data_IF_469669115961
#
_entry.id   IF_469669115961
#
_cell.length_a   1.000
_cell.length_b   1.000
_cell.length_c   1.000
_cell.angle_alpha   90.00
_cell.angle_beta   90.00
_cell.angle_gamma   90.00
#
_symmetry.space_group_name_H-M   'P 1'
#
loop_
_entity.id
_entity.type
_entity.pdbx_description
1 polymer ?
#
# COMPACT_ATOMS: atom_id res chain seq x y z
N UNK A 1 -59.78 40.66 -45.53
CA UNK A 1 -59.63 39.98 -44.27
C UNK A 1 -57.93 39.96 -43.93
N UNK A 2 -57.55 40.44 -42.81
CA UNK A 2 -56.35 40.79 -42.33
C UNK A 2 -55.92 39.31 -41.29
N UNK A 3 -55.06 38.54 -42.00
CA UNK A 3 -54.31 37.84 -40.90
C UNK A 3 -53.80 38.11 -39.95
N UNK A 4 -53.79 38.30 -38.66
CA UNK A 4 -52.94 38.64 -37.21
C UNK A 4 -52.33 37.29 -37.13
N UNK A 5 -50.71 37.74 -37.76
CA UNK A 5 -49.49 36.79 -37.36
C UNK A 5 -49.51 37.28 -35.76
N UNK A 6 -49.44 35.73 -34.75
CA UNK A 6 -49.31 35.91 -33.58
C UNK A 6 -47.88 35.62 -33.63
N UNK A 7 -46.94 36.49 -33.02
CA UNK A 7 -45.79 36.48 -32.77
C UNK A 7 -45.19 35.45 -30.98
N UNK A 8 -45.31 34.62 -31.60
CA UNK A 8 -44.53 33.69 -29.93
C UNK A 8 -43.44 34.33 -29.56
N UNK A 9 -43.68 34.79 -28.02
CA UNK A 9 -43.12 35.41 -27.14
C UNK A 9 -42.33 33.98 -26.64
N UNK A 10 -40.70 34.23 -27.02
CA UNK A 10 -39.89 33.40 -26.38
C UNK A 10 -39.52 33.62 -25.38
N UNK A 11 -39.90 32.80 -24.01
CA UNK A 11 -39.72 33.08 -23.08
C UNK A 11 -37.85 32.94 -22.95
N UNK A 12 -37.66 33.73 -21.66
CA UNK A 12 -36.04 33.94 -21.67
C UNK A 12 -35.77 32.38 -20.69
N UNK A 13 -34.93 31.84 -21.06
CA UNK A 13 -34.59 30.64 -19.93
C UNK A 13 -33.62 30.73 -18.99
N UNK A 14 -34.06 30.40 -18.00
CA UNK A 14 -33.70 31.31 -16.50
C UNK A 14 -32.06 31.25 -16.55
N UNK A 15 -31.85 32.58 -15.91
CA UNK A 15 -30.14 32.31 -15.93
C UNK A 15 -29.69 31.79 -14.56
N UNK A 16 -30.87 31.37 -13.53
CA UNK A 16 -30.69 30.71 -12.13
C UNK A 16 -30.28 29.18 -12.47
N UNK A 17 -31.01 28.55 -13.86
CA UNK A 17 -30.73 26.99 -14.08
C UNK A 17 -29.18 27.00 -14.61
N UNK A 18 -28.67 27.72 -15.64
CA UNK A 18 -27.46 27.98 -16.03
C UNK A 18 -26.47 28.02 -14.67
N UNK A 19 -26.63 29.19 -13.93
CA UNK A 19 -25.84 29.29 -12.75
C UNK A 19 -25.46 28.25 -11.96
N UNK A 20 -26.75 27.37 -10.79
CA UNK A 20 -26.68 25.98 -10.53
C UNK A 20 -26.23 24.85 -11.47
N UNK A 21 -26.33 24.80 -12.75
CA UNK A 21 -25.26 23.49 -12.96
C UNK A 21 -23.97 24.25 -13.62
N UNK A 22 -23.55 25.62 -13.59
CA UNK A 22 -21.77 25.53 -13.29
C UNK A 22 -21.42 25.53 -12.48
N UNK A 23 -21.97 25.59 -11.39
CA UNK A 23 -21.77 25.15 -9.61
C UNK A 23 -21.56 24.01 -9.68
N UNK A 24 -22.53 22.86 -9.97
CA UNK A 24 -22.67 21.78 -9.77
C UNK A 24 -21.22 21.33 -10.47
N UNK A 25 -20.63 21.42 -11.80
CA UNK A 25 -20.06 21.03 -13.01
C UNK A 25 -18.85 21.18 -12.09
N UNK A 26 -18.56 22.26 -11.65
CA UNK A 26 -17.17 22.98 -11.06
C UNK A 26 -17.34 21.91 -9.77
N UNK A 27 -17.68 22.12 -8.89
CA UNK A 27 -17.26 20.92 -7.81
C UNK A 27 -17.30 19.64 -8.21
N UNK A 28 -18.08 19.29 -9.22
CA UNK A 28 -17.74 17.50 -10.04
C UNK A 28 -16.15 17.65 -10.03
N UNK A 29 -15.78 18.61 -11.21
CA UNK A 29 -14.41 18.92 -11.25
C UNK A 29 -13.29 18.61 -10.62
N UNK A 30 -13.54 19.52 -9.17
CA UNK A 30 -12.77 19.36 -7.68
C UNK A 30 -12.61 18.54 -7.17
N UNK A 31 -14.11 17.29 -7.07
CA UNK A 31 -13.66 16.22 -6.45
C UNK A 31 -13.07 15.25 -7.31
N UNK A 32 -13.27 15.37 -8.86
CA UNK A 32 -12.94 14.47 -9.84
C UNK A 32 -10.75 14.82 -9.65
N UNK A 33 -10.54 16.31 -9.45
CA UNK A 33 -9.51 16.48 -9.88
C UNK A 33 -8.67 16.04 -8.35
N UNK A 34 -9.29 16.03 -7.73
CA UNK A 34 -9.02 15.41 -5.88
C UNK A 34 -9.01 14.12 -5.84
N UNK A 35 -9.65 12.91 -6.33
CA UNK A 35 -9.58 11.82 -6.50
C UNK A 35 -8.55 11.79 -7.34
N UNK A 36 -8.24 11.93 -8.33
CA UNK A 36 -7.15 11.95 -9.59
C UNK A 36 -6.15 12.23 -8.93
N UNK A 37 -5.62 12.95 -7.91
CA UNK A 37 -4.33 13.36 -7.56
C UNK A 37 -4.24 12.70 -6.24
N UNK A 38 -5.09 12.09 -5.29
CA UNK A 38 -4.61 11.40 -4.51
C UNK A 38 -4.76 9.95 -5.24
N UNK A 39 -5.31 9.25 -6.35
CA UNK A 39 -4.73 7.94 -6.74
C UNK A 39 -3.48 8.29 -7.65
N UNK A 40 -3.18 9.34 -7.94
CA UNK A 40 -1.70 9.13 -8.88
C UNK A 40 -0.79 9.21 -7.68
N UNK A 41 -0.83 9.80 -6.40
CA UNK A 41 0.37 9.72 -5.96
C UNK A 41 0.31 8.55 -4.95
N UNK A 42 -0.61 7.75 -4.34
CA UNK A 42 -0.69 6.42 -3.94
C UNK A 42 -0.46 4.92 -4.98
N UNK A 43 0.08 5.51 -6.25
CA UNK A 43 0.52 4.38 -7.07
C UNK A 43 1.94 4.85 -7.18
N UNK A 44 2.56 5.55 -6.38
CA UNK A 44 3.95 5.73 -6.81
C UNK A 44 4.85 5.00 -5.44
N UNK A 45 5.87 4.39 -5.89
CA UNK A 45 6.38 3.52 -5.17
C UNK A 45 7.20 4.26 -3.72
N UNK A 46 7.26 3.92 -2.69
CA UNK A 46 8.05 4.41 -1.52
C UNK A 46 9.13 4.52 -2.31
N UNK A 47 10.36 4.26 -2.99
CA UNK A 47 11.70 4.96 -3.49
C UNK A 47 11.39 5.12 -4.78
N UNK A 48 10.01 5.27 -5.58
CA UNK A 48 9.93 5.73 -6.65
C UNK A 48 9.53 7.40 -6.81
N UNK A 49 9.88 8.14 -8.21
CA UNK A 49 9.80 9.39 -8.28
C UNK A 49 8.26 9.70 -9.25
N UNK A 50 7.78 8.60 -9.85
CA UNK A 50 6.83 8.65 -10.72
C UNK A 50 5.78 7.11 -10.64
N UNK A 51 4.42 7.10 -10.91
CA UNK A 51 3.21 5.80 -10.39
C UNK A 51 4.10 5.08 -11.12
N UNK A 52 3.79 3.84 -10.77
CA UNK A 52 4.57 2.32 -11.12
C UNK A 52 3.02 2.00 -11.90
N UNK A 53 3.12 1.58 -12.75
CA UNK A 53 1.71 0.92 -13.68
C UNK A 53 2.13 -0.54 -13.45
N UNK A 54 1.24 -2.12 -12.94
CA UNK A 54 1.61 -2.96 -13.26
C UNK A 54 1.03 -4.01 -11.74
N UNK A 55 1.18 -4.88 -11.96
CA UNK A 55 0.64 -5.74 -10.19
C UNK A 55 1.26 -5.97 -9.56
N UNK A 56 1.57 -5.63 -8.14
CA UNK A 56 3.00 -5.87 -7.17
C UNK A 56 2.53 -7.35 -7.02
N UNK A 57 3.83 -7.79 -7.00
CA UNK A 57 3.93 -9.57 -6.22
C UNK A 57 4.08 -9.24 -5.05
N UNK A 58 2.83 -9.87 -4.17
CA UNK A 58 2.57 -9.50 -3.12
C UNK A 58 3.46 -10.57 -1.92
N UNK A 59 3.78 -9.83 -0.73
CA UNK A 59 4.71 -10.48 0.10
C UNK A 59 3.85 -10.55 1.24
N UNK A 60 3.56 -11.43 2.53
CA UNK A 60 3.00 -11.43 3.88
C UNK A 60 4.13 -11.33 4.84
N UNK A 61 4.41 -10.39 5.91
CA UNK A 61 5.07 -10.90 6.68
C UNK A 61 4.80 -10.55 8.16
N UNK A 62 4.74 -11.50 9.15
CA UNK A 62 4.37 -10.91 10.64
C UNK A 62 5.34 -10.83 11.44
N UNK A 63 5.26 -9.75 12.16
CA UNK A 63 6.44 -9.58 13.29
C UNK A 63 5.73 -10.55 14.78
N UNK A 64 6.28 -10.80 14.93
CA UNK A 64 6.00 -11.71 16.26
C UNK A 64 7.37 -12.75 16.95
N UNK A 65 7.22 -13.23 18.49
CA UNK A 65 7.99 -13.37 19.30
C UNK A 65 7.53 -14.64 20.02
N UNK A 66 8.12 -15.07 20.83
CA UNK A 66 8.67 -16.71 21.48
C UNK A 66 9.16 -16.95 22.42
N UNK A 67 8.59 -17.61 23.55
CA UNK A 67 9.75 -17.44 24.66
C UNK A 67 10.85 -18.42 24.34
N UNK A 68 11.17 -18.82 23.58
CA UNK A 68 12.45 -19.96 23.26
C UNK A 68 12.96 -18.61 22.39
N UNK A 69 12.94 -18.30 21.46
CA UNK A 69 13.11 -17.80 20.10
C UNK A 69 13.35 -16.45 20.01
N UNK A 70 12.90 -15.58 21.28
CA UNK A 70 13.09 -14.18 21.42
C UNK A 70 11.71 -13.64 19.93
N UNK A 71 11.97 -12.75 19.23
CA UNK A 71 11.34 -11.69 18.49
C UNK A 71 12.13 -12.42 17.18
N UNK A 72 11.29 -12.41 15.83
CA UNK A 72 10.87 -12.61 14.91
C UNK A 72 10.19 -12.47 14.11
N UNK A 73 10.57 -12.51 12.19
CA UNK A 73 9.32 -12.60 11.49
C UNK A 73 9.36 -14.04 10.65
N UNK A 74 7.84 -14.07 10.22
CA UNK A 74 7.07 -15.35 10.17
C UNK A 74 6.66 -14.63 8.24
N UNK A 75 7.09 -15.49 7.57
CA UNK A 75 6.43 -15.44 5.88
C UNK A 75 5.29 -16.24 6.20
N UNK A 76 3.89 -15.25 5.62
CA UNK A 76 2.51 -15.73 5.69
C UNK A 76 2.14 -15.86 3.67
N UNK A 77 1.45 -16.99 3.93
CA UNK A 77 1.02 -17.21 2.51
C UNK A 77 -0.40 -16.44 2.29
N UNK A 78 -0.54 -15.98 1.52
CA UNK A 78 -1.80 -14.86 0.70
C UNK A 78 -3.10 -15.80 1.42
N UNK A 79 -3.26 -16.77 1.82
CA UNK A 79 -4.25 -17.74 1.91
C UNK A 79 -4.38 -18.24 3.48
N UNK A 80 -3.57 -17.79 4.72
CA UNK A 80 -3.26 -17.74 6.24
C UNK A 80 -3.52 -16.38 6.51
N UNK A 81 -5.13 -16.38 6.71
CA UNK A 81 -5.46 -15.07 7.22
C UNK A 81 -6.01 -15.70 8.83
N UNK A 82 -5.82 -17.24 9.09
CA UNK A 82 -6.05 -17.61 10.40
C UNK A 82 -4.88 -18.17 11.06
N UNK A 83 -4.10 -17.74 12.08
CA UNK A 83 -4.00 -17.97 13.11
C UNK A 83 -2.80 -19.32 13.25
N UNK A 84 -2.02 -19.21 13.26
CA UNK A 84 -0.85 -19.79 13.80
C UNK A 84 -1.07 -19.71 15.22
N UNK A 85 -2.05 -19.87 15.67
CA UNK A 85 -2.13 -20.63 17.29
C UNK A 85 -1.21 -21.41 17.77
N UNK A 86 -0.71 -21.19 18.51
CA UNK A 86 0.63 -21.81 19.01
C UNK A 86 0.95 -23.57 18.70
N UNK A 87 2.12 -24.03 18.49
CA UNK A 87 2.21 -25.25 18.18
C UNK A 87 2.04 -26.51 17.02
N UNK A 88 2.82 -26.28 15.83
CA UNK A 88 2.62 -27.20 15.38
C UNK A 88 1.97 -27.34 13.92
N UNK A 89 2.08 -27.00 12.74
CA UNK A 89 1.64 -27.55 11.49
C UNK A 89 1.02 -26.56 10.39
N UNK A 90 2.03 -24.93 10.59
CA UNK A 90 1.49 -24.08 9.67
C UNK A 90 2.44 -23.38 9.30
N UNK A 91 4.31 -24.19 9.59
CA UNK A 91 5.42 -23.04 9.65
C UNK A 91 5.64 -22.13 8.66
N UNK A 92 5.12 -21.33 8.95
CA UNK A 92 6.16 -20.01 8.56
C UNK A 92 7.45 -20.03 8.24
N UNK A 93 8.08 -19.60 7.29
CA UNK A 93 10.07 -19.28 7.40
C UNK A 93 10.00 -18.29 8.60
N UNK A 94 10.58 -18.83 9.26
CA UNK A 94 11.40 -17.77 10.67
C UNK A 94 12.38 -17.04 9.52
N UNK A 95 12.49 -15.76 9.47
CA UNK A 95 13.46 -14.40 9.01
C UNK A 95 13.98 -14.74 7.61
N UNK A 96 12.70 -15.03 6.62
CA UNK A 96 12.69 -15.45 5.54
C UNK A 96 13.51 -14.84 4.30
N UNK A 97 14.36 -15.85 3.53
CA UNK A 97 14.71 -14.91 2.26
C UNK A 97 13.88 -14.88 1.48
N UNK A 98 14.02 -14.07 0.56
CA UNK A 98 13.38 -12.87 -0.41
C UNK A 98 13.81 -13.08 -1.31
N UNK A 99 13.53 -13.80 -2.87
CA UNK A 99 13.87 -13.44 -3.53
C UNK A 99 13.25 -12.38 -4.64
N UNK A 100 13.51 -11.28 -5.68
CA UNK A 100 12.95 -10.42 -6.04
C UNK A 100 13.58 -10.44 -7.47
N UNK A 101 12.94 -9.81 -8.77
CA UNK A 101 13.35 -9.27 -9.75
C UNK A 101 13.86 -7.82 -9.98
N UNK A 102 14.85 -8.13 -10.35
CA UNK A 102 14.85 -6.29 -10.52
C UNK A 102 14.31 -5.58 -11.33
N UNK A 103 13.90 -4.33 -11.10
CA UNK A 103 12.99 -3.57 -11.87
C UNK A 103 11.24 -4.06 -11.47
N UNK A 104 10.85 -5.33 -10.96
CA UNK A 104 9.70 -5.64 -10.70
C UNK A 104 8.79 -5.00 -9.46
N UNK A 105 7.78 -4.42 -9.34
CA UNK A 105 6.89 -4.01 -8.24
C UNK A 105 6.68 -5.14 -7.25
N UNK A 106 7.18 -4.58 -6.37
CA UNK A 106 6.95 -5.52 -5.19
C UNK A 106 6.34 -4.90 -3.95
N UNK A 107 4.92 -5.68 -3.11
CA UNK A 107 4.68 -5.30 -2.36
C UNK A 107 4.76 -5.63 -0.72
N UNK A 108 5.00 -5.49 0.20
CA UNK A 108 5.40 -6.14 1.46
C UNK A 108 4.46 -5.30 2.11
N UNK A 109 3.47 -6.39 3.01
CA UNK A 109 1.86 -6.32 4.12
C UNK A 109 2.79 -6.81 5.18
N UNK A 110 3.52 -6.15 6.57
CA UNK A 110 3.71 -5.99 7.46
C UNK A 110 2.23 -6.27 8.47
N UNK A 111 2.61 -7.20 9.25
CA UNK A 111 1.34 -7.28 10.42
C UNK A 111 2.16 -7.54 11.71
N UNK A 112 2.39 -6.59 12.62
CA UNK A 112 2.42 -6.88 14.18
C UNK A 112 1.35 -7.90 15.05
N UNK A 113 1.62 -9.20 14.82
CA UNK A 113 0.71 -10.40 15.40
C UNK A 113 1.76 -10.68 16.90
N UNK A 114 2.47 -10.35 17.58
CA UNK A 114 3.09 -10.19 18.83
C UNK A 114 1.97 -9.94 19.98
N UNK A 115 1.22 -11.00 20.02
CA UNK A 115 0.36 -11.59 21.35
C UNK A 115 1.39 -11.60 22.53
N UNK A 116 2.46 -12.06 22.83
CA UNK A 116 2.63 -12.81 24.09
C UNK A 116 3.73 -11.56 24.12
N UNK A 117 3.75 -10.35 24.07
CA UNK A 117 4.95 -9.70 24.41
C UNK A 117 4.33 -8.03 24.22
N UNK A 118 3.26 -7.80 23.48
CA UNK A 118 2.46 -6.62 22.52
C UNK A 118 3.57 -5.84 22.11
N UNK A 119 5.07 -5.77 21.89
CA UNK A 119 6.18 -5.22 21.41
C UNK A 119 5.92 -4.11 20.31
N UNK A 120 6.51 -3.14 20.24
CA UNK A 120 6.31 -2.73 18.77
C UNK A 120 7.21 -2.79 17.70
N UNK A 121 6.96 -3.39 16.87
CA UNK A 121 8.06 -3.45 15.87
C UNK A 121 7.55 -2.67 14.29
N UNK A 122 8.64 -2.95 13.52
CA UNK A 122 8.86 -1.94 12.47
C UNK A 122 9.60 -3.02 11.43
N UNK A 123 9.88 -2.56 10.13
CA UNK A 123 10.60 -3.25 8.91
C UNK A 123 10.97 -2.10 8.43
N UNK A 124 12.08 -1.98 7.88
CA UNK A 124 13.54 -1.67 7.10
C UNK A 124 14.16 -2.24 6.07
N UNK A 125 13.99 -1.39 4.68
CA UNK A 125 15.41 -2.27 3.94
C UNK A 125 15.91 -0.98 3.25
N UNK A 126 16.86 -0.55 4.24
CA UNK A 126 17.92 0.58 3.63
C UNK A 126 18.29 0.59 2.05
N UNK A 127 18.48 -0.29 1.89
CA UNK A 127 19.00 -0.23 0.10
C UNK A 127 17.69 0.68 -0.39
N UNK A 128 16.90 0.19 -0.44
CA UNK A 128 15.41 0.38 -0.93
C UNK A 128 14.28 1.71 -0.51
N UNK A 129 14.72 2.40 0.46
CA UNK A 129 14.48 3.29 1.49
C UNK A 129 13.10 2.64 1.59
N UNK A 130 13.11 1.77 1.83
CA UNK A 130 11.57 0.95 2.36
C UNK A 130 11.67 0.99 4.00
N UNK A 131 10.56 1.54 4.72
CA UNK A 131 10.66 1.93 5.95
C UNK A 131 9.19 1.91 6.67
N UNK A 132 8.74 0.54 7.47
CA UNK A 132 7.30 1.32 8.63
C UNK A 132 7.59 2.10 9.41
N UNK A 133 6.67 2.70 9.99
CA UNK A 133 6.02 2.98 11.22
C UNK A 133 6.60 2.13 12.53
N UNK A 134 6.75 2.14 13.18
CA UNK A 134 6.88 1.00 14.63
C UNK A 134 5.41 1.13 14.62
N UNK A 135 4.95 -0.26 14.53
CA UNK A 135 3.44 -0.58 14.20
C UNK A 135 3.15 -1.16 15.92
N UNK A 136 2.29 -1.14 16.56
CA UNK A 136 1.82 -1.68 17.56
C UNK A 136 1.07 -2.86 17.40
N UNK A 137 0.60 -3.51 18.40
CA UNK A 137 -0.03 -4.74 18.17
C UNK A 137 -1.16 -4.56 17.58
N UNK A 138 -1.69 -5.55 16.35
CA UNK A 138 -2.15 -5.66 15.25
C UNK A 138 -2.59 -5.17 14.50
N UNK A 139 -1.54 -3.60 14.26
CA UNK A 139 -1.38 -3.04 13.81
C UNK A 139 -0.35 -3.35 12.20
N UNK A 140 -0.93 -2.80 10.87
CA UNK A 140 -0.70 -3.43 10.00
C UNK A 140 -0.21 -2.11 8.87
N UNK A 141 1.24 -2.43 7.98
CA UNK A 141 1.41 -1.30 6.65
C UNK A 141 1.97 -2.05 5.24
N UNK A 142 1.44 -1.43 4.97
CA UNK A 142 1.93 -2.06 3.49
C UNK A 142 2.79 -0.98 2.68
N UNK A 143 4.01 -1.44 1.90
CA UNK A 143 4.91 -0.54 1.09
C UNK A 143 4.82 -1.25 -0.03
N UNK A 144 5.01 -0.41 -0.82
CA UNK A 144 4.99 -0.56 -2.73
C UNK A 144 6.56 0.02 -3.01
N UNK A 145 7.43 -1.08 -3.82
CA UNK A 145 8.73 -0.70 -4.21
C UNK A 145 8.85 -1.08 -5.43
N UNK A 146 9.77 -0.62 -5.69
CA UNK A 146 10.68 -1.43 -7.11
C UNK A 146 11.99 -1.47 -6.78
N UNK A 147 13.07 -2.97 -6.48
CA UNK A 147 13.95 -3.17 -6.61
C UNK A 147 15.04 -2.39 -8.25
N UNK A 148 15.73 -1.51 -7.44
CA UNK A 148 16.49 -1.11 -8.35
C UNK A 148 17.87 -1.59 -8.44
N UNK A 149 18.40 -2.42 -7.74
CA UNK A 149 20.05 -2.47 -7.35
C UNK A 149 19.50 -4.50 -7.53
N UNK A 150 20.68 -4.91 -7.89
CA UNK A 150 20.90 -6.55 -7.76
C UNK A 150 21.83 -7.00 -6.78
N UNK A 151 21.53 -7.72 -6.08
CA UNK A 151 22.62 -8.29 -4.74
C UNK A 151 21.44 -8.72 -3.96
N UNK A 152 22.44 -9.11 -2.92
CA UNK A 152 21.47 -9.67 -1.38
C UNK A 152 21.45 -8.23 -0.37
N UNK A 153 20.71 -7.98 0.22
CA UNK A 153 20.39 -6.70 0.80
C UNK A 153 19.29 -7.18 2.30
N UNK A 154 19.51 -6.82 3.67
CA UNK A 154 18.88 -6.62 4.85
C UNK A 154 17.95 -6.31 4.67
N UNK A 155 16.94 -6.76 5.08
CA UNK A 155 15.51 -6.32 5.92
C UNK A 155 15.58 -7.04 7.44
N UNK A 156 15.20 -5.80 8.32
CA UNK A 156 15.39 -5.81 9.74
C UNK A 156 14.39 -4.83 10.88
N UNK A 157 13.90 -5.29 11.79
CA UNK A 157 13.60 -4.58 12.81
C UNK A 157 14.50 -3.71 13.66
N UNK A 158 14.38 -2.81 13.38
CA UNK A 158 15.40 -1.21 14.29
C UNK A 158 15.04 -1.50 15.97
N UNK A 159 13.77 -2.29 16.20
CA UNK A 159 13.61 -2.29 17.60
C UNK A 159 14.16 -3.44 18.36
N UNK A 160 13.99 -4.52 17.20
CA UNK A 160 14.69 -5.95 17.79
C UNK A 160 15.68 -6.06 16.89
N UNK A 161 17.02 -5.65 17.00
CA UNK A 161 17.75 -6.25 16.14
C UNK A 161 18.44 -7.94 16.03
N UNK A 162 18.00 -9.23 16.66
CA UNK A 162 17.77 -10.13 16.35
C UNK A 162 16.73 -10.27 15.06
N UNK A 163 15.98 -9.71 14.43
CA UNK A 163 14.56 -9.61 13.82
C UNK A 163 14.83 -9.37 12.30
N UNK A 164 15.83 -10.35 12.21
CA UNK A 164 16.84 -9.91 10.45
C UNK A 164 16.58 -11.25 9.54
N UNK A 165 16.56 -10.61 8.15
CA UNK A 165 16.87 -11.81 7.17
C UNK A 165 17.60 -10.70 5.83
N UNK A 166 17.33 -11.54 4.84
CA UNK A 166 17.64 -11.09 3.24
C UNK A 166 16.69 -11.19 2.11
N UNK A 167 17.13 -9.91 1.65
CA UNK A 167 16.49 -9.98 0.23
C UNK A 167 17.48 -10.24 -0.97
N UNK A 168 17.57 -11.12 -1.88
CA UNK A 168 18.56 -11.31 -3.03
C UNK A 168 17.34 -10.51 -4.13
N UNK A 169 18.46 -9.95 -4.75
CA UNK A 169 17.55 -9.07 -6.04
C UNK A 169 18.45 -9.63 -7.18
N UNK A 170 17.90 -10.55 -7.97
CA UNK A 170 18.73 -10.70 -9.13
C UNK A 170 18.38 -9.86 -10.49
N UNK A 171 19.21 -10.09 -11.33
CA UNK A 171 18.96 -9.46 -12.86
C UNK A 171 18.34 -10.28 -13.49
N UNK A 172 17.85 -9.91 -14.93
CA UNK A 172 17.10 -10.36 -15.95
C UNK A 172 18.41 -11.02 -16.43
#
# INVERSE_FOLDING_TARGET
>A
MARKRQQQQKRPISSSITKRRVMLFGIIAIIAAGIGAYGYKSMIPVNGKAPAFGFPANHFIKATSSANSGYFYVSQSSGSVRGLRGSGGGGGIVNPTYTFQKGNLQSIHVINEDYNTHSHHNFNIDAFNVHTKDLGYFETQTMTFVPNKTGTFEYYCSIHPEMKGNIIVEGE
#
